data_IF_326968568529
#
_entry.id   IF_326968568529
#
_cell.length_a   1.000
_cell.length_b   1.000
_cell.length_c   1.000
_cell.angle_alpha   90.00
_cell.angle_beta   90.00
_cell.angle_gamma   90.00
#
_symmetry.space_group_name_H-M   'P 1'
#
loop_
_entity.id
_entity.type
_entity.pdbx_description
1 polymer ?
#
# COMPACT_ATOMS: atom_id res chain seq x y z
N UNK A 1 -1.26 -2.88 19.66
CA UNK A 1 -0.89 -1.98 21.24
C UNK A 1 -2.19 -1.73 21.34
N UNK A 2 -2.74 -1.20 22.59
CA UNK A 2 -4.35 -0.63 22.63
C UNK A 2 -4.56 0.90 22.42
N UNK A 3 -5.48 1.49 21.53
CA UNK A 3 -5.63 2.64 20.89
C UNK A 3 -6.44 3.24 22.50
N UNK A 4 -5.80 4.30 22.38
CA UNK A 4 -6.14 6.00 23.15
C UNK A 4 -7.64 6.34 22.59
N UNK A 5 -8.74 6.14 23.67
CA UNK A 5 -10.04 6.91 23.41
C UNK A 5 -10.11 8.21 23.12
N UNK A 6 -9.11 9.36 23.54
CA UNK A 6 -8.62 10.49 22.44
C UNK A 6 -8.13 10.17 21.54
N UNK A 7 -7.68 9.70 20.98
CA UNK A 7 -6.71 9.60 19.50
C UNK A 7 -8.21 8.90 18.71
N UNK A 8 -8.93 8.01 18.73
CA UNK A 8 -10.00 7.32 18.39
C UNK A 8 -10.91 8.76 18.20
N UNK A 9 -11.36 9.23 19.14
CA UNK A 9 -12.11 10.05 19.27
C UNK A 9 -11.73 11.48 17.66
N UNK A 10 -10.79 11.45 18.08
CA UNK A 10 -10.15 12.79 17.23
C UNK A 10 -10.03 12.20 15.93
N UNK A 11 -9.53 10.87 15.72
CA UNK A 11 -9.60 10.46 14.08
C UNK A 11 -11.33 10.30 13.54
N UNK A 12 -11.98 9.81 14.33
CA UNK A 12 -13.64 10.10 13.75
C UNK A 12 -14.38 11.56 13.83
N UNK A 13 -14.11 12.24 14.37
CA UNK A 13 -14.04 14.06 13.94
C UNK A 13 -13.85 14.54 13.37
N UNK A 14 -12.32 13.87 13.02
CA UNK A 14 -11.42 14.82 11.98
C UNK A 14 -12.06 14.15 10.20
N UNK A 15 -12.64 12.92 10.31
CA UNK A 15 -13.14 12.16 9.65
C UNK A 15 -14.21 12.71 8.90
N UNK A 16 -15.51 12.81 10.25
CA UNK A 16 -16.32 13.49 9.76
C UNK A 16 -16.82 14.62 9.58
N UNK A 17 -15.55 15.90 9.71
CA UNK A 17 -15.84 16.88 9.26
C UNK A 17 -15.10 16.45 8.10
N UNK A 18 -14.02 15.83 7.58
CA UNK A 18 -14.28 15.52 5.88
C UNK A 18 -14.72 15.33 5.17
N UNK A 19 -15.99 14.21 5.60
CA UNK A 19 -16.92 13.74 4.69
C UNK A 19 -18.26 14.99 4.41
N UNK A 20 -18.47 15.65 6.05
CA UNK A 20 -19.47 16.78 5.54
C UNK A 20 -18.97 18.17 4.27
N UNK A 21 -17.68 18.31 4.29
CA UNK A 21 -16.88 19.44 3.92
C UNK A 21 -16.88 19.09 2.11
N UNK A 22 -15.96 17.57 2.24
CA UNK A 22 -15.67 17.25 0.76
C UNK A 22 -16.77 16.68 -0.05
N UNK A 23 -17.85 15.72 1.11
CA UNK A 23 -19.10 14.73 0.65
C UNK A 23 -18.37 13.70 -0.64
N UNK A 24 -17.45 12.81 -0.17
CA UNK A 24 -16.84 12.51 -1.12
C UNK A 24 -17.65 11.38 -1.85
N UNK A 25 -17.57 10.43 -3.02
CA UNK A 25 -17.91 9.64 -3.73
C UNK A 25 -17.64 8.54 -3.17
N UNK A 26 -18.07 7.22 -3.30
CA UNK A 26 -17.57 5.82 -2.56
C UNK A 26 -16.27 5.46 -3.91
N UNK A 27 -16.19 5.73 -5.54
CA UNK A 27 -15.30 5.92 -6.01
C UNK A 27 -14.03 6.69 -5.66
N UNK A 28 -14.42 7.67 -4.87
CA UNK A 28 -13.16 8.52 -4.39
C UNK A 28 -12.51 8.38 -2.84
N UNK A 29 -13.24 7.30 -2.12
CA UNK A 29 -12.45 6.41 -0.84
C UNK A 29 -11.83 5.39 -1.40
N UNK A 30 -10.83 5.35 -1.26
CA UNK A 30 -9.94 3.92 -1.19
C UNK A 30 -9.53 3.01 0.07
N UNK A 31 -9.52 2.29 0.14
CA UNK A 31 -8.89 1.17 1.04
C UNK A 31 -7.41 1.04 0.47
N UNK A 32 -6.75 0.67 1.52
CA UNK A 32 -4.73 0.67 0.97
C UNK A 32 -3.74 -0.64 1.89
N UNK A 33 -3.91 -1.78 1.25
CA UNK A 33 -3.49 -3.12 1.85
C UNK A 33 -2.17 -3.49 1.51
N UNK A 34 -1.54 -3.82 2.71
CA UNK A 34 -0.14 -4.38 2.16
C UNK A 34 -0.48 -6.30 2.31
N UNK A 35 -0.07 -6.97 1.39
CA UNK A 35 -0.35 -8.61 1.18
C UNK A 35 1.25 -9.24 0.87
N UNK A 36 1.95 -10.42 1.49
CA UNK A 36 2.90 -10.87 1.35
C UNK A 36 2.17 -12.25 -0.07
N UNK A 37 2.61 -11.91 -0.92
CA UNK A 37 2.92 -13.96 -1.45
C UNK A 37 3.92 -14.26 -1.73
N UNK A 38 3.41 -15.77 -1.19
CA UNK A 38 4.35 -16.80 -1.41
C UNK A 38 4.64 -17.21 -2.31
N UNK A 39 5.51 -17.21 -3.62
CA UNK A 39 5.85 -18.51 -4.15
C UNK A 39 6.16 -20.27 -4.39
N UNK A 40 5.80 -20.05 -2.65
CA UNK A 40 5.73 -21.44 -2.37
C UNK A 40 4.93 -21.86 -2.28
N UNK A 41 4.39 -23.00 -4.12
CA UNK A 41 2.98 -23.58 -4.21
C UNK A 41 3.07 -24.87 -3.15
N UNK A 42 2.14 -24.58 -2.04
CA UNK A 42 1.84 -25.99 -0.94
C UNK A 42 1.01 -26.95 -2.14
N UNK A 43 1.59 -28.33 -2.28
CA UNK A 43 1.30 -29.26 -3.18
C UNK A 43 -0.27 -29.38 -2.34
N UNK A 44 -1.22 -29.81 -3.58
CA UNK A 44 -2.07 -30.36 -2.88
C UNK A 44 -2.50 -31.91 -2.80
N UNK A 45 -3.54 -32.06 -1.67
CA UNK A 45 -3.67 -33.27 -1.18
C UNK A 45 -2.93 -34.63 -2.37
N UNK A 46 -2.09 -35.10 -1.61
CA UNK A 46 -1.56 -36.30 -2.61
C UNK A 46 -2.68 -37.64 -2.49
N UNK A 47 -2.67 -38.18 -3.32
CA UNK A 47 -3.23 -39.57 -3.56
C UNK A 47 -1.99 -40.70 -2.89
N UNK A 48 -2.32 -41.44 -1.94
CA UNK A 48 -0.97 -42.53 -1.73
C UNK A 48 -1.52 -44.04 -1.41
N UNK A 49 -0.95 -44.59 -2.02
CA UNK A 49 -1.17 -46.12 -1.29
C UNK A 49 -1.21 -46.26 0.04
N UNK A 50 -2.64 -46.88 0.89
CA UNK A 50 -2.47 -47.17 1.95
C UNK A 50 -0.90 -47.78 2.09
N UNK A 51 -0.52 -47.48 3.49
CA UNK A 51 0.95 -48.03 3.96
C UNK A 51 2.17 -47.33 3.28
N UNK A 52 1.82 -46.45 2.01
CA UNK A 52 3.25 -45.95 2.03
C UNK A 52 3.85 -44.43 2.63
N UNK A 53 4.82 -44.94 3.07
CA UNK A 53 5.71 -43.46 3.91
C UNK A 53 6.16 -42.70 3.22
N UNK A 54 6.83 -42.40 2.19
CA UNK A 54 7.21 -41.64 1.37
C UNK A 54 6.44 -41.24 0.05
N UNK A 55 5.85 -40.27 0.43
CA UNK A 55 5.49 -39.66 -0.36
C UNK A 55 5.72 -38.20 -1.15
N UNK A 56 6.38 -38.33 -2.32
CA UNK A 56 7.29 -37.10 -2.68
C UNK A 56 6.02 -35.86 -3.01
N UNK A 57 6.52 -34.75 -2.28
CA UNK A 57 5.49 -33.50 -3.38
C UNK A 57 6.80 -32.59 -3.88
N UNK A 58 6.34 -32.42 -5.46
CA UNK A 58 7.46 -31.35 -6.18
C UNK A 58 7.11 -30.12 -5.57
N UNK A 59 7.67 -29.40 -4.57
CA UNK A 59 7.85 -28.04 -4.48
C UNK A 59 8.85 -27.43 -4.74
N UNK A 60 8.52 -26.20 -4.93
CA UNK A 60 10.26 -25.24 -5.61
C UNK A 60 10.46 -25.31 -4.42
N UNK A 61 12.58 -25.63 -4.71
CA UNK A 61 13.59 -25.02 -3.52
C UNK A 61 13.63 -23.96 -3.38
N UNK A 62 12.94 -22.55 -4.13
CA UNK A 62 13.19 -21.58 -3.82
C UNK A 62 12.41 -21.25 -2.64
N UNK A 63 12.82 -21.71 -1.63
CA UNK A 63 12.32 -21.70 0.30
C UNK A 63 11.98 -20.03 0.63
N UNK A 64 10.98 -19.54 0.66
CA UNK A 64 10.84 -18.13 1.33
C UNK A 64 10.96 -17.15 0.83
N UNK A 65 11.23 -16.50 -0.33
CA UNK A 65 10.79 -15.35 -0.64
C UNK A 65 9.49 -14.64 -1.35
N UNK A 66 8.71 -14.10 0.02
CA UNK A 66 7.92 -13.24 0.21
C UNK A 66 8.09 -12.39 -1.00
N UNK A 67 6.77 -11.92 -1.99
CA UNK A 67 7.04 -10.99 -2.51
C UNK A 67 5.68 -9.87 -1.82
N UNK A 68 5.74 -8.70 -1.24
CA UNK A 68 5.05 -7.88 -0.85
C UNK A 68 4.57 -7.47 -2.29
N UNK A 69 2.81 -7.21 -1.87
CA UNK A 69 2.01 -6.39 -2.85
C UNK A 69 1.43 -5.72 -2.42
N UNK A 70 1.31 -4.16 -2.96
CA UNK A 70 0.57 -2.96 -2.33
C UNK A 70 -0.40 -2.70 -3.06
N UNK A 71 -2.10 -3.84 -3.06
CA UNK A 71 -3.47 -3.29 -3.43
C UNK A 71 -3.97 -1.98 -2.63
N UNK A 72 -4.88 -1.39 -4.17
CA UNK A 72 -5.63 -0.37 -3.68
C UNK A 72 -6.63 -0.75 -4.19
N UNK A 73 -7.84 -0.38 -3.63
CA UNK A 73 -9.07 -0.87 -4.07
C UNK A 73 -10.39 0.27 -3.59
N UNK A 74 -10.99 1.06 -4.85
CA UNK A 74 -12.33 2.07 -4.01
C UNK A 74 -13.59 1.43 -3.20
N UNK A 75 -14.41 2.16 -2.76
CA UNK A 75 -15.40 1.53 -1.90
C UNK A 75 -16.44 1.74 -3.31
N UNK A 76 -16.24 2.03 -4.14
CA UNK A 76 -16.96 1.45 -5.69
C UNK A 76 -16.34 0.36 -6.83
N UNK A 77 -15.50 -0.58 -6.09
CA UNK A 77 -14.56 -1.61 -6.76
C UNK A 77 -13.77 -0.92 -7.57
N UNK A 78 -13.32 0.29 -8.04
CA UNK A 78 -12.37 0.74 -8.78
C UNK A 78 -11.17 0.16 -8.36
N UNK A 79 -10.51 -0.49 -8.96
CA UNK A 79 -9.03 -1.34 -8.44
C UNK A 79 -7.69 -0.50 -9.21
N UNK A 80 -6.78 0.18 -8.33
CA UNK A 80 -5.52 1.01 -8.76
C UNK A 80 -4.44 -0.63 -8.80
N UNK A 81 -3.48 -0.20 -10.32
CA UNK A 81 -2.54 -1.19 -10.43
C UNK A 81 -1.73 -1.50 -9.71
N UNK A 82 -1.25 -2.69 -8.65
CA UNK A 82 -0.63 -3.11 -7.88
C UNK A 82 0.68 -2.52 -7.38
N UNK A 83 1.40 -2.67 -6.91
CA UNK A 83 2.54 -2.34 -6.83
C UNK A 83 3.48 -4.07 -5.89
N UNK A 84 4.59 -4.06 -6.80
CA UNK A 84 5.14 -5.28 -6.78
C UNK A 84 6.54 -5.41 -5.88
N UNK A 85 6.82 -5.70 -4.49
CA UNK A 85 8.09 -5.22 -3.91
C UNK A 85 8.59 -6.86 -3.62
N UNK A 86 10.16 -6.60 -4.50
CA UNK A 86 10.57 -8.12 -4.60
C UNK A 86 11.79 -8.08 -3.61
N UNK A 87 12.06 -9.17 -2.53
CA UNK A 87 12.99 -9.21 -1.55
C UNK A 87 14.49 -9.30 -2.79
N UNK A 88 14.99 -8.59 -2.89
CA UNK A 88 16.22 -8.23 -3.67
C UNK A 88 17.08 -7.19 -3.99
N UNK A 89 18.35 -7.17 -4.57
CA UNK A 89 18.89 -5.82 -4.84
C UNK A 89 20.11 -6.49 -5.79
N UNK A 90 20.53 -6.29 -7.27
CA UNK A 90 19.71 -5.07 -8.01
C UNK A 90 18.18 -5.84 -8.37
N UNK A 91 17.08 -5.24 -9.10
CA UNK A 91 16.13 -5.21 -9.96
C UNK A 91 16.36 -6.26 -10.96
N UNK A 92 15.01 -7.18 -11.35
CA UNK A 92 15.93 -7.75 -12.68
C UNK A 92 13.99 -7.83 -13.00
N UNK A 93 14.50 -6.88 -14.63
CA UNK A 93 13.58 -6.48 -15.11
C UNK A 93 12.46 -8.28 -15.36
N UNK A 94 13.08 -9.30 -15.98
CA UNK A 94 12.49 -10.34 -16.17
C UNK A 94 11.03 -10.39 -15.08
N UNK A 95 11.32 -10.10 -13.98
CA UNK A 95 10.46 -9.93 -13.08
C UNK A 95 8.86 -9.42 -13.09
N UNK A 96 9.22 -8.83 -14.03
CA UNK A 96 7.90 -7.89 -14.67
C UNK A 96 7.28 -8.20 -15.98
N UNK A 97 7.50 -8.85 -16.26
CA UNK A 97 7.30 -10.51 -17.83
C UNK A 97 6.19 -10.89 -17.36
N UNK A 98 5.17 -10.00 -17.78
CA UNK A 98 3.25 -11.02 -18.14
C UNK A 98 2.90 -10.67 -16.21
N UNK A 99 3.18 -9.54 -16.32
CA UNK A 99 2.25 -9.43 -14.87
C UNK A 99 0.89 -8.34 -15.54
N UNK A 100 0.73 -8.01 -14.29
CA UNK A 100 -0.81 -7.03 -14.81
C UNK A 100 -0.25 -5.42 -15.25
N UNK A 101 -1.28 -5.27 -16.19
CA UNK A 101 -1.31 -4.06 -17.09
C UNK A 101 -1.36 -2.64 -15.91
N UNK A 102 -0.29 -1.74 -16.58
CA UNK A 102 -0.13 -0.75 -15.60
C UNK A 102 0.39 -0.85 -13.88
N UNK A 103 0.49 -1.93 -14.00
CA UNK A 103 0.99 -2.14 -12.19
C UNK A 103 2.86 -1.80 -12.38
N UNK A 104 3.80 -1.38 -11.08
CA UNK A 104 4.92 -1.04 -11.20
C UNK A 104 5.69 -2.11 -10.00
N UNK A 105 6.72 -2.58 -10.58
CA UNK A 105 7.75 -3.19 -9.86
C UNK A 105 8.68 -3.08 -9.37
N UNK A 106 9.58 -3.18 -7.95
CA UNK A 106 10.29 -2.67 -7.46
C UNK A 106 10.95 -3.14 -6.39
N UNK A 107 12.37 -3.45 -6.21
CA UNK A 107 13.11 -4.26 -5.61
C UNK A 107 13.65 -3.61 -3.91
N UNK A 108 13.74 -4.41 -2.51
CA UNK A 108 14.05 -3.74 -1.62
C UNK A 108 15.13 -4.60 -1.13
N UNK A 109 16.12 -4.68 -0.05
CA UNK A 109 16.77 -5.58 0.68
C UNK A 109 15.84 -6.57 1.39
N UNK A 110 15.00 -5.53 1.99
CA UNK A 110 13.92 -6.73 2.85
C UNK A 110 12.69 -7.27 2.53
N UNK A 111 12.52 -6.94 0.74
CA UNK A 111 11.68 -7.44 0.37
C UNK A 111 10.08 -6.30 1.03
N UNK A 112 10.18 -5.49 1.92
CA UNK A 112 9.11 -4.88 2.80
C UNK A 112 8.95 -3.35 1.81
N UNK A 113 7.75 -2.83 2.28
CA UNK A 113 7.95 -1.36 1.63
C UNK A 113 9.19 -0.53 2.51
N UNK A 114 9.45 0.09 1.86
CA UNK A 114 10.23 1.84 2.41
C UNK A 114 9.81 2.90 2.09
N UNK A 115 9.73 3.89 2.75
CA UNK A 115 9.54 5.32 2.39
C UNK A 115 9.68 5.98 0.96
N UNK A 116 11.06 5.70 0.40
CA UNK A 116 11.14 6.33 -1.07
C UNK A 116 10.16 5.34 -2.00
N UNK A 117 10.04 3.87 -1.32
CA UNK A 117 9.34 3.38 -2.23
C UNK A 117 7.26 3.38 -1.71
N UNK A 118 7.18 3.90 -0.81
CA UNK A 118 6.04 4.62 -0.27
C UNK A 118 5.55 5.36 -1.24
N UNK A 119 6.74 6.92 -1.48
CA UNK A 119 6.29 7.99 -1.73
C UNK A 119 6.41 7.65 -3.49
N UNK A 120 7.02 6.90 -4.42
CA UNK A 120 6.36 6.16 -5.18
C UNK A 120 5.03 5.68 -5.73
N UNK A 121 4.56 4.67 -4.45
CA UNK A 121 3.39 4.21 -4.57
C UNK A 121 2.45 5.30 -5.00
N UNK A 122 2.47 6.53 -4.01
CA UNK A 122 1.52 7.48 -3.96
C UNK A 122 1.68 8.70 -5.02
N UNK A 123 2.57 8.70 -5.95
CA UNK A 123 2.74 9.04 -6.98
C UNK A 123 1.92 8.42 -8.01
N UNK A 124 2.12 6.85 -8.06
CA UNK A 124 1.36 5.59 -9.19
C UNK A 124 -0.15 6.17 -8.85
N UNK A 125 -0.45 5.71 -7.64
CA UNK A 125 -2.07 6.07 -7.05
C UNK A 125 -2.40 7.60 -7.37
N UNK A 126 -1.52 8.61 -6.95
CA UNK A 126 -2.50 9.68 -7.50
C UNK A 126 -3.01 9.92 -9.28
N UNK A 127 -2.05 9.52 -9.85
CA UNK A 127 -1.66 9.57 -11.57
C UNK A 127 -2.83 8.69 -11.76
N UNK A 128 -3.01 7.49 -11.41
CA UNK A 128 -4.34 6.23 -11.58
C UNK A 128 -5.45 6.46 -11.50
N UNK A 129 -5.70 7.89 -9.79
CA UNK A 129 -7.10 7.80 -10.00
C UNK A 129 -7.25 9.68 -10.51
N UNK A 130 -6.28 10.08 -10.66
CA UNK A 130 -6.28 11.57 -11.09
C UNK A 130 -6.89 12.34 -10.67
N UNK A 131 -5.58 12.37 -9.20
CA UNK A 131 -6.22 12.95 -7.83
C UNK A 131 -5.45 14.54 -8.01
N UNK A 132 -6.37 15.50 -7.83
CA UNK A 132 -5.80 17.19 -7.66
C UNK A 132 -6.84 17.24 -6.57
N UNK A 133 -6.43 19.08 -6.27
CA UNK A 133 -7.07 20.11 -5.57
C UNK A 133 -8.63 20.18 -5.96
N UNK A 134 -9.27 19.83 -6.77
CA UNK A 134 -10.34 19.69 -7.65
C UNK A 134 -11.18 18.20 -7.99
N UNK A 135 -10.30 17.35 -7.86
CA UNK A 135 -10.31 15.90 -7.75
C UNK A 135 -9.99 15.10 -6.77
N UNK A 136 -10.75 15.64 -5.06
CA UNK A 136 -9.80 15.19 -3.97
C UNK A 136 -10.25 13.57 -3.74
N UNK A 137 -9.48 13.15 -3.33
CA UNK A 137 -9.86 11.65 -2.61
C UNK A 137 -9.51 11.20 -1.40
N UNK A 138 -10.28 10.42 -0.85
CA UNK A 138 -9.90 9.87 0.67
C UNK A 138 -8.98 8.35 0.39
N UNK A 139 -8.22 8.38 1.30
CA UNK A 139 -7.14 6.99 1.26
C UNK A 139 -7.22 6.66 2.77
N UNK A 140 -7.76 4.99 2.91
CA UNK A 140 -7.38 4.65 4.25
C UNK A 140 -6.36 3.89 3.97
N UNK A 141 -5.28 3.99 4.97
CA UNK A 141 -4.22 3.84 5.17
C UNK A 141 -4.00 2.71 6.03
N UNK A 142 -3.60 1.45 6.25
CA UNK A 142 -3.46 0.68 7.33
C UNK A 142 -1.74 0.95 7.92
N UNK A 143 -0.93 1.96 7.79
CA UNK A 143 0.12 2.13 7.72
C UNK A 143 0.62 2.87 8.89
N UNK A 144 1.14 1.72 9.95
CA UNK A 144 1.46 3.32 11.09
C UNK A 144 2.37 3.70 11.70
N UNK A 145 3.10 4.08 10.69
CA UNK A 145 4.18 5.22 10.76
C UNK A 145 4.38 5.75 9.43
N UNK A 146 3.84 7.46 9.46
CA UNK A 146 4.52 8.27 8.23
C UNK A 146 2.97 9.72 8.16
N UNK A 147 3.80 10.77 8.26
CA UNK A 147 3.03 11.81 8.18
C UNK A 147 2.90 12.39 7.03
N UNK A 148 2.59 12.54 5.93
CA UNK A 148 2.50 13.27 4.61
C UNK A 148 1.44 14.17 4.31
N UNK A 149 2.00 15.24 4.11
CA UNK A 149 0.89 16.66 3.82
C UNK A 149 0.96 16.97 2.53
N UNK A 150 -0.44 17.05 2.19
CA UNK A 150 -1.04 17.19 0.36
C UNK A 150 -1.86 16.14 -0.17
N UNK A 151 -2.13 15.35 0.19
CA UNK A 151 -3.43 14.54 0.18
C UNK A 151 -4.42 14.66 1.72
N UNK A 152 -5.49 14.59 1.74
CA UNK A 152 -5.94 14.62 3.14
C UNK A 152 -5.79 13.06 3.66
N UNK A 153 -4.83 12.88 4.33
CA UNK A 153 -4.69 11.93 4.90
C UNK A 153 -4.82 12.25 6.47
N UNK A 154 -5.39 10.84 6.95
CA UNK A 154 -6.14 11.07 8.61
C UNK A 154 -5.01 9.87 8.68
N UNK A 155 -4.41 10.14 9.77
CA UNK A 155 -3.49 9.10 10.24
C UNK A 155 -3.82 8.38 11.31
N UNK A 156 -4.21 6.73 11.36
CA UNK A 156 -4.43 6.20 12.85
C UNK A 156 -3.26 5.89 13.77
N UNK A 157 -3.39 6.36 14.70
CA UNK A 157 -2.70 6.35 15.21
C UNK A 157 -1.41 7.46 16.15
N UNK A 158 -1.31 8.06 17.36
CA UNK A 158 -0.42 8.89 17.23
C UNK A 158 0.81 8.95 19.06
N UNK A 159 2.15 8.71 19.06
CA UNK A 159 3.09 8.70 19.61
C UNK A 159 4.21 8.51 19.26
N UNK A 160 5.44 8.50 19.86
CA UNK A 160 5.69 10.19 20.34
C UNK A 160 7.36 10.41 19.62
N UNK A 161 7.94 11.87 20.21
CA UNK A 161 8.89 12.53 20.48
C UNK A 161 9.92 12.61 19.93
N UNK A 162 10.41 14.15 19.93
CA UNK A 162 11.77 14.87 19.02
C UNK A 162 12.06 14.29 17.62
N UNK A 163 11.62 15.26 16.90
CA UNK A 163 12.97 16.96 16.74
C UNK A 163 12.44 18.01 16.26
N UNK A 164 13.02 18.87 16.76
CA UNK A 164 12.41 20.27 16.69
C UNK A 164 12.20 21.29 15.36
N UNK A 165 11.59 21.88 15.13
CA UNK A 165 11.83 23.31 14.46
C UNK A 165 11.76 23.35 12.85
N UNK A 166 10.48 23.62 12.00
CA UNK A 166 10.27 24.29 11.25
C UNK A 166 10.66 23.62 9.88
N UNK A 167 9.82 23.91 8.68
CA UNK A 167 9.35 23.16 7.54
C UNK A 167 8.64 22.04 7.50
N UNK A 168 7.52 21.78 7.06
CA UNK A 168 7.75 21.61 5.25
C UNK A 168 6.53 22.28 4.41
N UNK A 169 6.22 23.31 4.24
CA UNK A 169 4.81 23.75 3.67
C UNK A 169 5.23 23.46 1.93
N UNK A 170 4.21 23.38 1.06
CA UNK A 170 4.09 22.93 -0.09
C UNK A 170 4.85 22.06 -1.17
N UNK A 171 3.78 20.81 -1.70
CA UNK A 171 3.70 20.39 -2.73
C UNK A 171 2.52 20.90 -3.63
N UNK A 172 2.09 22.08 -4.07
CA UNK A 172 1.78 22.34 -5.10
C UNK A 172 1.28 23.85 -4.64
N UNK A 173 2.54 24.39 -5.52
CA UNK A 173 2.19 26.51 -6.04
C UNK A 173 2.26 25.83 -7.34
N UNK A 174 1.21 26.44 -8.25
CA UNK A 174 1.41 27.68 -9.31
C UNK A 174 2.82 27.38 -10.03
N UNK A 175 2.23 26.91 -11.30
CA UNK A 175 2.84 27.58 -12.01
C UNK A 175 2.02 27.65 -13.07
N UNK A 176 0.94 27.57 -13.04
CA UNK A 176 -0.44 28.20 -14.79
C UNK A 176 -0.47 29.21 -13.89
N UNK A 177 0.26 30.61 -14.58
CA UNK A 177 0.13 31.60 -15.36
C UNK A 177 1.20 31.78 -15.56
N UNK A 178 0.54 31.51 -17.21
CA UNK A 178 0.92 32.31 -18.62
C UNK A 178 -0.06 31.91 -19.86
#
# INVERSE_FOLDING_TARGET
MASNRKNVNLFYDNLELAFEKYKFLARRIFDVDETGISGVHKPHRILAEKGRKQVGAITSGERNQTTTVVCCMSAAEDFVPPMFIFKREPMNNALEKNGPTDAIYRSSKSGWITEELFVEWLKHFAQCVNASTENRVLVDLEYNKIEVESLYYIPITAHSSTLSNGAWIKLMNDNDAN
#
